data_IF_066563328761
#
_entry.id   IF_066563328761
#
_cell.length_a   1.000
_cell.length_b   1.000
_cell.length_c   1.000
_cell.angle_alpha   90.00
_cell.angle_beta   90.00
_cell.angle_gamma   90.00
#
_symmetry.space_group_name_H-M   'P 1'
#
loop_
_entity.id
_entity.type
_entity.pdbx_description
1 polymer ?
#
# COMPACT_ATOMS: atom_id res chain seq x y z
N UNK A 1 6.78 0.96 3.05
CA UNK A 1 5.08 1.02 2.80
C UNK A 1 4.60 -0.76 2.77
N UNK A 2 5.43 -1.19 1.18
CA UNK A 2 4.95 -2.56 1.19
C UNK A 2 5.22 -3.75 1.67
N UNK A 3 6.46 -3.55 2.76
CA UNK A 3 6.96 -4.06 3.60
C UNK A 3 6.13 -3.93 5.18
N UNK A 4 5.01 -3.01 5.35
CA UNK A 4 4.33 -2.79 6.40
C UNK A 4 2.93 -3.46 6.09
N UNK A 5 2.97 -3.52 4.97
CA UNK A 5 1.30 -4.15 4.41
C UNK A 5 1.89 -5.61 4.25
N UNK A 6 3.51 -6.10 4.03
CA UNK A 6 3.64 -7.39 3.99
C UNK A 6 3.55 -7.47 5.66
N UNK A 7 4.43 -7.27 6.08
CA UNK A 7 4.23 -7.48 7.57
C UNK A 7 2.56 -8.16 8.22
N UNK A 8 1.79 -7.66 7.29
CA UNK A 8 0.42 -8.33 8.38
C UNK A 8 0.11 -9.13 7.16
N UNK A 9 0.59 -9.65 6.99
CA UNK A 9 0.45 -11.30 6.31
C UNK A 9 -0.66 -11.45 5.31
N UNK A 10 -1.12 -10.28 4.79
CA UNK A 10 -2.44 -10.23 3.61
C UNK A 10 -3.75 -10.07 4.50
N UNK A 11 -3.84 -9.85 5.80
CA UNK A 11 -4.66 -9.56 6.59
C UNK A 11 -5.43 -7.95 6.46
N UNK A 12 -6.48 -8.26 6.13
CA UNK A 12 -7.19 -6.72 6.22
C UNK A 12 -7.04 -5.92 7.41
N UNK A 13 -6.43 -4.72 6.90
CA UNK A 13 -5.98 -3.59 8.14
C UNK A 13 -6.42 -2.32 8.19
N UNK A 14 -6.08 -1.52 9.01
CA UNK A 14 -6.67 -0.07 8.83
C UNK A 14 -5.30 0.11 8.36
N UNK A 15 -5.92 1.85 7.55
CA UNK A 15 -4.66 2.43 7.29
C UNK A 15 -3.72 3.04 8.31
N UNK A 16 -4.04 3.44 9.66
CA UNK A 16 -2.97 3.50 10.68
C UNK A 16 -2.55 2.93 10.90
N UNK A 17 -2.60 1.22 11.16
CA UNK A 17 -1.53 0.33 11.56
C UNK A 17 -0.56 0.30 10.57
N UNK A 18 -1.24 -0.09 9.38
CA UNK A 18 0.11 0.24 8.07
C UNK A 18 1.10 1.26 8.49
N UNK A 19 0.44 2.72 8.17
CA UNK A 19 1.02 3.97 8.43
C UNK A 19 2.11 3.66 9.52
N UNK A 20 1.92 3.38 10.79
CA UNK A 20 2.23 3.31 11.76
C UNK A 20 3.41 2.06 11.79
N UNK A 21 3.50 1.29 11.16
CA UNK A 21 4.40 0.49 11.35
C UNK A 21 5.41 0.56 10.13
N UNK A 22 5.29 1.35 8.54
CA UNK A 22 5.82 2.12 8.04
C UNK A 22 6.56 3.29 8.35
N UNK A 23 6.24 3.72 9.56
CA UNK A 23 6.78 4.91 10.11
C UNK A 23 6.55 6.47 9.52
N UNK A 24 4.95 6.22 8.37
CA UNK A 24 4.61 7.55 7.97
C UNK A 24 3.67 8.17 8.46
N UNK A 25 3.60 9.86 8.51
CA UNK A 25 2.84 10.37 8.82
C UNK A 25 1.30 10.78 7.89
N UNK A 26 0.89 9.89 7.07
CA UNK A 26 0.07 10.06 6.27
C UNK A 26 -1.08 9.45 6.59
N UNK A 27 -2.05 10.19 5.87
CA UNK A 27 -3.54 9.12 6.48
C UNK A 27 -4.13 8.07 5.98
N UNK A 28 -3.64 8.19 4.91
CA UNK A 28 -4.14 7.22 3.80
C UNK A 28 -2.66 6.54 3.06
N UNK A 29 -2.54 5.01 2.97
CA UNK A 29 -1.43 4.27 2.30
C UNK A 29 -1.35 4.73 1.04
N UNK A 30 -2.68 4.67 -0.08
CA UNK A 30 -2.37 5.50 -1.52
C UNK A 30 -1.49 6.99 -1.71
N UNK A 31 -1.73 7.64 -0.65
CA UNK A 31 -1.00 9.17 -0.70
C UNK A 31 -0.44 9.03 -0.78
N UNK A 32 0.91 8.25 -0.90
CA UNK A 32 2.15 7.44 -1.08
C UNK A 32 2.75 7.03 -2.30
N UNK A 33 1.48 6.76 -3.00
CA UNK A 33 1.43 5.90 -4.64
C UNK A 33 1.12 7.02 -5.12
N UNK A 34 1.18 8.40 -5.07
CA UNK A 34 0.64 9.06 -5.66
C UNK A 34 1.66 9.88 -6.46
N UNK A 35 1.41 9.35 -7.62
CA UNK A 35 2.56 10.04 -9.02
C UNK A 35 2.84 11.75 -8.26
N UNK A 36 3.59 12.49 -7.84
CA UNK A 36 3.68 14.21 -7.65
C UNK A 36 3.62 14.67 -8.65
N UNK A 37 3.38 15.92 -9.44
CA UNK A 37 3.76 16.57 -10.50
C UNK A 37 5.21 16.79 -10.50
N UNK A 38 6.18 16.81 -10.11
CA UNK A 38 7.60 16.36 -10.22
C UNK A 38 8.09 15.17 -10.44
N UNK A 39 7.60 14.16 -10.80
CA UNK A 39 7.45 12.91 -10.89
C UNK A 39 7.49 12.28 -11.97
N UNK A 40 5.62 13.34 -12.49
CA UNK A 40 4.74 12.55 -13.62
C UNK A 40 5.85 12.41 -15.03
N UNK A 41 5.75 11.08 -15.44
CA UNK A 41 6.76 10.46 -16.62
C UNK A 41 8.08 9.98 -16.12
N UNK A 42 8.28 9.65 -15.18
CA UNK A 42 9.03 9.18 -14.72
C UNK A 42 8.50 7.32 -14.31
N UNK A 43 9.66 6.48 -14.72
CA UNK A 43 9.21 5.14 -15.01
C UNK A 43 8.66 4.47 -13.77
N UNK A 44 10.08 4.65 -12.54
CA UNK A 44 9.64 4.22 -11.13
C UNK A 44 8.20 4.56 -10.56
N UNK A 45 8.22 5.67 -10.12
CA UNK A 45 6.61 5.94 -9.50
C UNK A 45 5.61 5.84 -9.84
N UNK A 46 5.42 5.59 -11.57
CA UNK A 46 4.47 4.75 -12.53
C UNK A 46 4.54 3.77 -11.92
N UNK A 47 5.44 2.86 -11.64
CA UNK A 47 5.45 1.32 -11.47
C UNK A 47 4.86 1.28 -9.88
N UNK A 48 5.43 2.23 -9.43
CA UNK A 48 5.02 1.60 -7.93
C UNK A 48 3.48 1.93 -7.77
N UNK A 49 3.27 3.08 -8.52
CA UNK A 49 1.17 3.28 -8.23
C UNK A 49 0.93 1.80 -9.01
N UNK A 50 1.09 1.49 -10.15
CA UNK A 50 0.35 -0.10 -10.56
C UNK A 50 1.05 -0.84 -9.71
N UNK A 51 1.53 -1.05 -9.10
CA UNK A 51 1.89 -2.26 -8.12
C UNK A 51 0.94 -1.90 -6.86
N UNK A 52 0.96 -0.67 -6.67
CA UNK A 52 -0.63 -0.55 -5.50
C UNK A 52 -1.44 -0.94 -6.18
N UNK A 53 -1.58 -0.55 -6.60
CA UNK A 53 -3.35 -1.03 -7.56
C UNK A 53 -3.24 -2.15 -7.71
N UNK A 54 -2.22 -3.44 -8.21
CA UNK A 54 -2.52 -4.33 -8.19
C UNK A 54 -2.43 -5.10 -7.48
N UNK A 55 -1.77 -5.01 -6.15
CA UNK A 55 -1.24 -6.14 -4.70
C UNK A 55 -2.29 -5.38 -4.08
N UNK A 56 -2.85 -4.32 -3.69
CA UNK A 56 -3.06 -3.81 -2.23
C UNK A 56 -4.88 -3.66 -3.24
N UNK A 57 -5.17 -4.29 -1.75
CA UNK A 57 -6.92 -4.54 -2.30
C UNK A 57 -7.38 -3.18 -1.08
N UNK A 58 -8.29 -2.17 -1.22
CA UNK A 58 -8.45 -1.14 -0.83
C UNK A 58 -10.16 -1.15 -0.78
N UNK A 59 -10.18 -1.80 0.87
CA UNK A 59 -12.18 -2.21 0.88
C UNK A 59 -12.23 -0.62 1.35
N UNK A 60 -12.88 0.41 0.61
CA UNK A 60 -13.17 1.64 0.56
C UNK A 60 -14.22 2.76 1.72
N UNK A 61 -14.97 1.43 1.94
CA UNK A 61 -16.29 1.40 2.80
C UNK A 61 -15.98 0.71 4.37
N UNK A 62 -15.25 0.53 4.27
CA UNK A 62 -14.63 -0.35 5.75
C UNK A 62 -13.61 0.74 6.10
N UNK A 63 -12.68 1.49 5.17
CA UNK A 63 -11.38 1.89 5.35
C UNK A 63 -10.64 1.06 5.36
N UNK A 64 -10.60 -0.42 4.76
CA UNK A 64 -9.54 -1.55 5.45
C UNK A 64 -8.57 -1.75 3.97
N UNK A 65 -7.04 -2.33 4.21
CA UNK A 65 -6.11 -2.46 3.05
C UNK A 65 -5.91 -3.61 3.70
N UNK A 66 -5.56 -4.53 2.53
CA UNK A 66 -5.18 -5.90 2.26
C UNK A 66 -4.22 -6.26 0.93
N UNK A 67 -2.77 -7.11 1.51
CA UNK A 67 -2.21 -7.33 0.31
C UNK A 67 -2.14 -8.56 0.35
N UNK A 68 -3.28 -9.15 -0.66
CA UNK A 68 -3.19 -11.03 -0.21
C UNK A 68 -2.05 -11.73 -1.10
N UNK A 69 -1.53 -10.99 -1.66
CA UNK A 69 -0.45 -11.58 -2.36
C UNK A 69 1.00 -12.32 -0.80
N UNK A 70 1.04 -11.15 0.01
CA UNK A 70 1.91 -11.73 1.18
C UNK A 70 1.62 -12.77 2.16
N UNK A 71 0.16 -13.13 1.95
CA UNK A 71 -0.64 -14.67 2.64
C UNK A 71 -0.08 -15.71 1.61
N UNK A 72 0.19 -15.96 0.72
CA UNK A 72 0.50 -16.77 -0.37
C UNK A 72 2.21 -16.88 -0.19
N UNK A 73 2.70 -16.19 0.39
CA UNK A 73 4.15 -16.04 -0.09
C UNK A 73 5.04 -16.87 1.08
N UNK A 74 4.37 -17.38 1.71
CA UNK A 74 4.90 -18.40 2.70
C UNK A 74 4.93 -19.63 2.86
N UNK A 75 4.45 -20.11 1.55
CA UNK A 75 4.58 -21.30 0.80
C UNK A 75 6.04 -21.50 0.53
#
# INVERSE_FOLDING_TARGET
>A
MFEALWSVKGEATTAERIMRRADLDSAKPSDMFKIKAKDKGKPEPAAQHAAYGALVITQQRAGWYSMPCAAGALA
#
